data_IF_676497626236
#
_entry.id   IF_676497626236
#
_cell.length_a   1.000
_cell.length_b   1.000
_cell.length_c   1.000
_cell.angle_alpha   90.00
_cell.angle_beta   90.00
_cell.angle_gamma   90.00
#
_symmetry.space_group_name_H-M   'P 1'
#
loop_
_entity.id
_entity.type
_entity.pdbx_description
1 polymer ?
#
# COMPACT_ATOMS: atom_id res chain seq x y z
N UNK A 1 29.83 -29.70 -20.48
CA UNK A 1 28.26 -29.20 -21.60
C UNK A 1 27.96 -28.03 -20.35
N UNK A 2 28.53 -26.54 -20.32
CA UNK A 2 28.51 -25.71 -18.93
C UNK A 2 27.11 -25.62 -18.68
N UNK A 3 27.18 -24.98 -17.14
CA UNK A 3 26.27 -25.24 -16.36
C UNK A 3 25.93 -23.32 -16.57
N UNK A 4 24.24 -23.14 -16.41
CA UNK A 4 23.49 -22.30 -16.34
C UNK A 4 22.10 -22.70 -15.68
N UNK A 5 21.86 -23.13 -14.02
CA UNK A 5 21.08 -22.45 -13.16
C UNK A 5 19.82 -22.85 -13.14
N UNK A 6 18.62 -23.61 -12.07
CA UNK A 6 17.50 -23.10 -12.05
C UNK A 6 17.49 -21.83 -11.56
N UNK A 7 16.84 -20.87 -11.96
CA UNK A 7 16.45 -19.52 -11.50
C UNK A 7 14.99 -19.81 -10.64
N UNK A 8 15.18 -19.90 -9.19
CA UNK A 8 14.22 -19.29 -8.68
C UNK A 8 12.88 -19.07 -8.84
N UNK A 9 12.03 -20.13 -8.45
CA UNK A 9 10.54 -19.96 -8.21
C UNK A 9 9.95 -18.45 -7.45
N UNK A 10 8.86 -18.37 -8.29
CA UNK A 10 8.22 -16.69 -7.84
C UNK A 10 8.85 -15.48 -8.65
N UNK A 11 8.38 -14.84 -9.48
CA UNK A 11 8.64 -13.54 -10.13
C UNK A 11 7.64 -13.29 -11.16
N UNK A 12 6.50 -12.30 -11.29
CA UNK A 12 6.48 -10.96 -11.07
C UNK A 12 4.94 -11.08 -10.67
N UNK A 13 3.92 -10.74 -9.57
CA UNK A 13 3.20 -9.42 -9.44
C UNK A 13 3.00 -9.04 -7.86
N UNK A 14 3.91 -8.70 -7.39
CA UNK A 14 4.36 -7.72 -6.46
C UNK A 14 4.61 -6.29 -7.31
N UNK A 15 3.22 -6.13 -8.18
CA UNK A 15 2.90 -5.22 -8.67
C UNK A 15 2.61 -4.25 -7.30
N UNK A 16 3.68 -2.80 -7.18
CA UNK A 16 3.80 -1.92 -6.16
C UNK A 16 2.29 -1.46 -5.41
N UNK A 17 1.42 -2.25 -4.36
CA UNK A 17 0.29 -2.29 -4.22
C UNK A 17 0.48 -1.20 -3.13
N UNK A 18 -0.29 -0.26 -3.06
CA UNK A 18 0.11 1.00 -2.32
C UNK A 18 -1.99 0.68 -1.78
N UNK A 19 -1.60 1.14 -0.61
CA UNK A 19 -3.35 1.14 0.27
C UNK A 19 -2.77 2.44 1.24
N UNK A 20 -4.12 2.85 1.07
CA UNK A 20 -4.14 4.04 2.44
C UNK A 20 -5.05 3.68 3.36
N UNK A 21 -4.16 3.63 4.60
CA UNK A 21 -5.15 3.00 5.83
C UNK A 21 -5.49 4.29 6.99
N UNK A 22 -6.50 4.24 7.36
CA UNK A 22 -7.09 5.33 8.39
C UNK A 22 -6.64 4.46 10.09
N UNK A 23 -5.56 5.15 10.71
CA UNK A 23 -5.45 4.80 11.68
C UNK A 23 -6.95 5.42 12.48
N UNK A 24 -6.41 4.68 14.09
CA UNK A 24 -7.43 5.26 15.34
C UNK A 24 -7.50 6.48 15.28
N UNK A 25 -6.39 7.00 15.48
CA UNK A 25 -6.10 8.17 15.89
C UNK A 25 -6.37 9.39 14.81
N UNK A 26 -7.41 8.99 13.65
CA UNK A 26 -7.79 9.80 12.07
C UNK A 26 -7.20 10.23 11.51
N UNK A 27 -5.63 9.83 11.47
CA UNK A 27 -4.73 10.04 10.57
C UNK A 27 -4.88 9.29 9.20
N UNK A 28 -4.39 9.43 8.51
CA UNK A 28 -3.79 8.31 7.52
C UNK A 28 -2.66 8.33 6.65
N UNK A 29 -2.25 7.06 6.59
CA UNK A 29 -1.12 6.26 6.18
C UNK A 29 -0.89 5.39 4.97
N UNK A 30 0.36 5.23 4.43
CA UNK A 30 0.33 4.94 3.17
C UNK A 30 1.11 3.55 3.43
N UNK A 31 0.67 2.52 3.04
CA UNK A 31 1.43 1.42 3.42
C UNK A 31 1.46 0.39 1.94
N UNK A 32 2.59 0.01 1.76
CA UNK A 32 2.50 -0.91 0.21
C UNK A 32 1.91 -2.51 0.95
N UNK A 33 1.77 -3.31 0.12
CA UNK A 33 1.29 -4.33 0.09
C UNK A 33 1.97 -5.82 0.88
N UNK A 34 3.12 -5.32 1.68
CA UNK A 34 4.09 -6.10 1.97
C UNK A 34 4.00 -5.63 3.42
N UNK A 35 3.54 -3.98 3.97
CA UNK A 35 3.64 -3.27 5.18
C UNK A 35 2.17 -3.90 5.44
N UNK A 36 1.05 -3.81 4.31
CA UNK A 36 -0.36 -3.97 4.91
C UNK A 36 -0.49 -5.31 5.54
N UNK A 37 0.08 -6.65 4.88
CA UNK A 37 0.03 -7.88 4.98
C UNK A 37 0.71 -8.06 6.94
N UNK A 38 1.69 -7.08 7.29
CA UNK A 38 1.62 -7.33 8.89
C UNK A 38 1.29 -5.88 10.08
N UNK A 39 0.47 -5.54 9.30
CA UNK A 39 -0.66 -3.97 9.91
C UNK A 39 -1.20 -5.02 10.86
N UNK A 40 -2.42 -5.64 10.21
CA UNK A 40 -3.48 -6.57 10.35
C UNK A 40 -4.61 -5.90 9.85
N UNK A 41 -6.22 -6.20 10.69
CA UNK A 41 -7.55 -5.81 9.88
C UNK A 41 -7.12 -4.28 10.46
N UNK A 42 -7.26 -3.64 9.51
CA UNK A 42 -7.71 -1.88 9.41
C UNK A 42 -8.82 -2.02 9.40
N UNK A 43 -9.80 -0.82 10.06
CA UNK A 43 -11.40 -0.89 10.15
C UNK A 43 -11.86 -0.05 8.52
N UNK A 44 -10.79 0.83 8.12
CA UNK A 44 -10.74 1.41 6.68
C UNK A 44 -9.61 1.75 5.50
N UNK A 45 -9.46 1.19 5.17
CA UNK A 45 -8.67 0.71 4.00
C UNK A 45 -8.86 1.73 2.53
N UNK A 46 -8.34 1.76 1.40
CA UNK A 46 -8.48 2.50 0.27
C UNK A 46 -7.43 1.70 -0.57
N UNK A 47 -7.72 1.28 -1.54
CA UNK A 47 -6.74 0.61 -2.54
C UNK A 47 -7.30 -0.42 -3.47
N UNK A 48 -6.23 -1.59 -3.62
CA UNK A 48 -4.60 -1.15 -3.96
C UNK A 48 -4.72 -0.11 -4.80
N UNK A 49 -3.45 0.84 -5.12
CA UNK A 49 -3.19 1.97 -5.84
C UNK A 49 -2.05 1.42 -6.84
N UNK A 50 -1.41 1.48 -8.14
CA UNK A 50 -0.23 0.92 -9.07
C UNK A 50 0.53 1.89 -8.80
N UNK A 51 1.04 3.18 -7.84
CA UNK A 51 1.90 3.69 -7.40
C UNK A 51 1.41 4.57 -5.52
N UNK A 52 2.98 4.98 -5.44
CA UNK A 52 2.51 5.44 -4.20
C UNK A 52 2.00 7.17 -4.45
N UNK A 53 2.24 7.31 -5.31
CA UNK A 53 2.02 8.87 -6.07
C UNK A 53 0.73 9.03 -5.99
N UNK A 54 -0.08 7.79 -6.79
CA UNK A 54 -1.64 7.52 -6.49
C UNK A 54 -2.53 7.79 -5.32
N UNK A 55 -1.79 6.47 -4.45
CA UNK A 55 -1.97 6.53 -2.71
C UNK A 55 -1.76 7.73 -2.11
N UNK A 56 -1.06 8.62 -2.53
CA UNK A 56 -0.48 10.36 -1.44
C UNK A 56 -2.19 11.14 -2.29
N UNK A 57 -2.13 11.01 -4.03
CA UNK A 57 -3.57 11.78 -4.29
C UNK A 57 -4.76 11.23 -3.44
N UNK A 58 -4.83 10.06 -2.96
CA UNK A 58 -6.01 9.85 -2.47
C UNK A 58 -6.25 9.93 -1.18
N UNK A 59 -4.86 9.64 -0.17
CA UNK A 59 -4.81 10.69 1.06
C UNK A 59 -4.90 12.28 0.84
N UNK A 60 -4.76 12.49 0.49
CA UNK A 60 -4.63 14.20 0.21
C UNK A 60 -6.39 14.70 -0.02
N UNK A 61 -6.84 13.45 -1.04
CA UNK A 61 -8.45 14.29 -1.41
C UNK A 61 -9.47 13.17 -0.32
N UNK A 62 -8.82 12.39 0.32
CA UNK A 62 -9.35 11.78 1.87
C UNK A 62 -9.14 13.11 2.86
N UNK A 63 -8.21 13.80 3.02
CA UNK A 63 -8.21 14.67 3.85
C UNK A 63 -8.97 15.92 3.58
N UNK A 64 -8.91 16.55 2.69
CA UNK A 64 -10.07 17.65 1.99
C UNK A 64 -11.46 17.02 2.07
N UNK A 65 -11.57 15.80 2.53
CA UNK A 65 -12.90 15.38 2.56
C UNK A 65 -13.16 15.09 4.06
N UNK A 66 -12.15 15.24 5.14
CA UNK A 66 -12.65 15.10 6.28
C UNK A 66 -12.31 13.89 6.93
N UNK A 67 -12.17 13.04 5.98
CA UNK A 67 -11.93 11.58 6.33
C UNK A 67 -10.43 10.97 7.02
N UNK A 68 -9.92 11.72 7.10
CA UNK A 68 -8.41 11.54 7.15
C UNK A 68 -8.07 13.03 7.96
N UNK A 69 -7.00 13.40 8.98
CA UNK A 69 -6.55 14.21 9.57
C UNK A 69 -4.89 14.57 9.20
N UNK A 70 -4.52 15.78 8.82
CA UNK A 70 -3.41 16.09 8.36
C UNK A 70 -2.43 15.61 9.28
N UNK A 71 -0.87 15.40 8.78
CA UNK A 71 -0.27 15.30 9.94
C UNK A 71 0.93 16.44 9.31
#
# INVERSE_FOLDING_TARGET
>A
MAAETPEDTQNTQESDSWHVIKQTDGHCEIFSQAELAQLGESPQMWGPFASRAEAIAKRVGLIRAGKCLPK
#
